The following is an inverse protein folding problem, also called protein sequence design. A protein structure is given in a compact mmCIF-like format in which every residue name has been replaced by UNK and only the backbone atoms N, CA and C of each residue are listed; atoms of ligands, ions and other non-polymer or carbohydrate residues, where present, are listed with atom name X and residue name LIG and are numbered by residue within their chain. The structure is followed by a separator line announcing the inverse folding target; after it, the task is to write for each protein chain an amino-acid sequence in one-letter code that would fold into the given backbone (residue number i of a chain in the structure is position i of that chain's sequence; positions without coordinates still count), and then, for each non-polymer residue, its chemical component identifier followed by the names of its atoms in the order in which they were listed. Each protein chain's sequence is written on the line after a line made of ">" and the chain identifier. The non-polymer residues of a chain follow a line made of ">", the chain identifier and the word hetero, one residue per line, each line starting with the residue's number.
data_IF_077588435488
#
_entry.id   IF_077588435488
#
_cell.length_a   1.000
_cell.length_b   1.000
_cell.length_c   1.000
_cell.angle_alpha   90.00
_cell.angle_beta   90.00
_cell.angle_gamma   90.00
#
_symmetry.space_group_name_H-M   'P 1'
#
loop_
_entity.id
_entity.type
_entity.pdbx_description
1 polymer ?
#
# COMPACT_ATOMS: atom_id res chain seq x y z
N UNK A 1 -14.87 -0.94 -17.86
CA UNK A 1 -15.17 -1.38 -16.80
C UNK A 1 -15.81 -0.50 -15.40
N UNK A 2 -17.24 -1.33 -15.27
CA UNK A 2 -18.33 -0.88 -14.05
C UNK A 2 -17.63 -0.34 -12.87
N UNK A 3 -18.21 0.63 -12.35
CA UNK A 3 -18.06 1.16 -10.97
C UNK A 3 -17.93 -0.13 -9.91
N UNK A 4 -17.49 -0.72 -9.28
CA UNK A 4 -17.37 -1.68 -7.97
C UNK A 4 -17.72 -0.49 -6.88
N UNK A 5 -19.30 -1.04 -6.07
CA UNK A 5 -19.66 -0.08 -4.67
C UNK A 5 -19.53 1.75 -5.12
N UNK A 6 -20.39 1.95 -6.10
CA UNK A 6 -19.87 3.06 -6.52
C UNK A 6 -21.40 4.01 -5.14
N UNK A 7 -21.94 3.23 -4.48
CA UNK A 7 -23.00 4.17 -3.62
C UNK A 7 -22.49 3.69 -1.97
N UNK A 8 -21.19 3.17 -1.90
CA UNK A 8 -20.61 3.03 -0.84
C UNK A 8 -20.48 3.87 0.29
N UNK A 9 -20.31 5.16 -0.35
CA UNK A 9 -19.93 6.46 0.78
C UNK A 9 -21.52 6.78 1.03
N UNK A 10 -22.33 6.41 0.90
CA UNK A 10 -23.48 6.74 1.05
C UNK A 10 -24.46 5.49 1.99
N UNK A 11 -23.62 4.20 2.65
CA UNK A 11 -24.37 3.20 3.75
C UNK A 11 -23.77 4.21 5.21
N UNK A 12 -24.62 3.87 6.02
CA UNK A 12 -24.22 3.68 7.64
C UNK A 12 -23.54 3.58 8.45
N UNK A 13 -22.55 4.37 8.72
CA UNK A 13 -21.09 4.26 9.59
C UNK A 13 -21.34 3.75 10.64
N UNK A 14 -20.11 3.30 11.36
CA UNK A 14 -19.76 3.46 12.60
C UNK A 14 -19.80 4.27 13.79
N UNK A 15 -18.75 5.23 13.13
CA UNK A 15 -18.39 5.67 14.02
C UNK A 15 -18.16 7.62 13.44
N UNK A 16 -17.77 7.41 11.75
CA UNK A 16 -17.67 8.83 11.64
C UNK A 16 -19.20 9.35 11.33
N UNK A 17 -19.30 10.37 11.47
CA UNK A 17 -21.25 11.42 11.92
C UNK A 17 -20.45 12.79 11.07
N UNK A 18 -21.79 13.19 10.20
CA UNK A 18 -21.78 14.54 10.23
C UNK A 18 -21.16 14.19 8.85
N UNK A 19 -21.91 14.81 7.85
CA UNK A 19 -21.30 14.75 6.26
C UNK A 19 -20.85 16.49 6.14
N UNK A 20 -20.26 16.94 5.42
CA UNK A 20 -19.99 18.34 5.16
C UNK A 20 -20.88 18.74 3.60
N UNK A 21 -20.93 20.38 3.59
CA UNK A 21 -21.72 20.33 2.67
C UNK A 21 -21.12 19.76 1.04
N UNK A 22 -20.35 19.42 0.88
CA UNK A 22 -19.74 18.69 -0.17
C UNK A 22 -20.42 17.07 0.06
N UNK A 23 -20.75 16.91 0.78
CA UNK A 23 -21.48 15.57 0.97
C UNK A 23 -20.32 14.53 1.81
N UNK A 24 -18.97 14.82 1.99
CA UNK A 24 -18.23 13.87 2.51
C UNK A 24 -18.06 14.07 4.06
N UNK A 25 -17.63 12.76 4.59
CA UNK A 25 -17.38 12.92 6.22
C UNK A 25 -15.91 13.81 6.55
N UNK A 26 -15.09 13.64 5.92
CA UNK A 26 -13.84 14.10 6.20
C UNK A 26 -13.52 14.83 4.79
N UNK A 27 -12.32 15.98 4.80
CA UNK A 27 -11.77 16.49 4.11
C UNK A 27 -10.59 15.80 3.51
N UNK A 28 -10.54 15.69 2.11
CA UNK A 28 -9.49 14.69 1.65
C UNK A 28 -8.51 15.39 1.43
N UNK A 29 -8.87 17.05 0.97
CA UNK A 29 -7.76 17.77 0.79
C UNK A 29 -7.86 17.62 -0.75
N UNK A 30 -6.53 18.62 -1.41
CA UNK A 30 -6.88 18.90 -3.25
C UNK A 30 -6.83 17.06 -3.71
N UNK A 31 -7.93 16.90 -4.53
CA UNK A 31 -7.82 15.53 -5.71
C UNK A 31 -6.52 16.46 -6.12
N UNK A 32 -5.75 15.27 -6.88
CA UNK A 32 -5.00 15.55 -8.32
C UNK A 32 -6.02 15.34 -9.13
N UNK A 33 -5.62 16.32 -10.12
CA UNK A 33 -6.86 16.41 -11.49
C UNK A 33 -5.62 16.26 -12.92
N UNK A 34 -6.30 15.72 -13.97
CA UNK A 34 -5.20 15.71 -15.13
C UNK A 34 -4.32 16.44 -15.31
N UNK A 35 -5.15 18.21 -14.93
CA UNK A 35 -3.96 19.27 -15.30
C UNK A 35 -3.36 19.43 -14.30
N UNK A 36 -3.02 18.82 -13.47
CA UNK A 36 -2.25 19.12 -11.96
C UNK A 36 -1.11 19.67 -12.49
N UNK A 37 -0.74 20.64 -12.65
CA UNK A 37 1.23 20.82 -12.66
C UNK A 37 2.16 19.93 -12.09
N UNK A 38 1.74 19.03 -11.11
CA UNK A 38 2.48 18.04 -10.01
C UNK A 38 1.76 16.61 -10.50
N UNK A 39 1.43 16.59 -11.65
CA UNK A 39 0.80 15.11 -11.69
C UNK A 39 1.81 14.63 -13.33
N UNK A 40 3.00 15.31 -13.71
CA UNK A 40 3.69 14.47 -14.31
C UNK A 40 4.99 14.19 -13.95
N UNK A 41 5.12 14.67 -12.97
CA UNK A 41 6.21 14.33 -11.70
C UNK A 41 6.57 12.95 -10.89
N UNK A 42 4.49 12.71 -10.81
CA UNK A 42 3.92 11.85 -10.12
C UNK A 42 3.88 10.57 -10.53
N UNK A 43 3.80 10.94 -12.13
CA UNK A 43 3.66 9.53 -13.12
C UNK A 43 5.10 9.19 -13.18
N UNK A 44 6.21 10.54 -13.40
CA UNK A 44 7.01 9.62 -13.62
C UNK A 44 7.58 8.92 -12.52
N UNK A 45 7.54 9.34 -11.13
CA UNK A 45 7.77 8.50 -9.88
C UNK A 45 7.30 7.31 -9.60
N UNK A 46 6.43 7.34 -10.39
CA UNK A 46 5.51 5.74 -10.39
C UNK A 46 6.44 4.57 -11.22
N UNK A 47 7.04 5.98 -12.57
CA UNK A 47 7.09 4.72 -13.42
C UNK A 47 8.53 4.80 -13.26
N UNK A 48 9.29 5.30 -12.21
CA UNK A 48 10.60 5.04 -11.45
C UNK A 48 10.53 3.05 -10.71
N UNK A 49 9.55 3.26 -9.91
CA UNK A 49 8.90 2.59 -8.65
C UNK A 49 8.68 1.35 -9.89
N UNK A 50 8.00 0.92 -10.75
CA UNK A 50 7.71 -0.37 -11.71
C UNK A 50 9.29 -0.52 -12.43
N UNK A 51 9.66 0.60 -12.77
CA UNK A 51 11.23 0.14 -13.18
C UNK A 51 12.36 -0.52 -12.20
N UNK A 52 12.25 -0.42 -10.69
CA UNK A 52 13.04 -0.53 -9.89
C UNK A 52 12.24 -1.97 -9.57
N UNK A 53 11.38 -2.88 -10.21
CA UNK A 53 10.79 -4.02 -10.11
C UNK A 53 11.91 -4.60 -10.92
N UNK A 54 13.24 -4.71 -11.37
CA UNK A 54 13.81 -5.28 -12.23
C UNK A 54 14.58 -6.13 -11.47
N UNK A 55 14.67 -7.69 -12.25
CA UNK A 55 15.89 -8.77 -11.62
C UNK A 55 16.99 -8.85 -11.44
N UNK A 56 17.96 -7.85 -10.93
CA UNK A 56 18.68 -7.70 -10.75
C UNK A 56 19.58 -7.42 -9.25
N UNK A 57 19.98 -8.59 -8.96
CA UNK A 57 20.47 -8.73 -7.75
C UNK A 57 21.76 -7.82 -7.40
N UNK A 58 22.33 -6.73 -8.10
CA UNK A 58 23.47 -5.99 -7.92
C UNK A 58 22.20 -5.10 -7.36
N UNK A 59 21.58 -4.55 -7.26
CA UNK A 59 20.63 -3.53 -6.72
C UNK A 59 20.00 -3.67 -5.68
N UNK A 60 20.64 -3.12 -4.38
CA UNK A 60 19.92 -4.30 -3.09
C UNK A 60 19.47 -3.08 -2.28
N UNK A 61 18.05 -2.98 -1.31
CA UNK A 61 17.68 -2.10 -0.25
C UNK A 61 17.99 -3.25 1.48
N UNK A 62 17.84 -1.92 2.32
CA UNK A 62 18.23 -2.48 3.35
C UNK A 62 16.53 -2.54 3.70
N UNK A 63 15.83 -3.75 4.25
CA UNK A 63 14.23 -3.50 4.02
C UNK A 63 14.22 -4.08 5.85
N UNK A 64 14.90 -3.62 6.89
CA UNK A 64 15.02 -3.81 8.08
C UNK A 64 14.65 -2.87 8.68
N UNK A 65 13.18 -2.81 9.80
CA UNK A 65 13.12 -1.94 10.32
C UNK A 65 14.24 -0.69 10.69
N UNK A 66 15.27 -0.79 10.53
CA UNK A 66 16.34 0.12 11.26
C UNK A 66 16.31 0.71 9.73
N UNK A 67 16.47 0.69 8.95
CA UNK A 67 16.68 1.01 7.12
C UNK A 67 15.29 1.37 6.57
N UNK A 68 14.18 1.19 6.73
CA UNK A 68 12.84 1.14 5.86
C UNK A 68 11.89 1.44 7.08
N UNK A 69 10.81 2.68 6.58
CA UNK A 69 9.31 2.79 7.54
C UNK A 69 9.96 4.06 8.07
N UNK A 70 9.51 4.16 9.01
CA UNK A 70 9.31 5.57 10.18
C UNK A 70 9.21 6.54 9.39
N UNK A 71 7.65 6.18 8.53
CA UNK A 71 7.60 8.13 7.68
C UNK A 71 6.84 9.02 8.14
N UNK A 72 6.86 10.03 7.62
CA UNK A 72 5.88 11.00 8.81
C UNK A 72 4.24 11.10 7.76
N UNK A 73 3.51 11.04 8.40
CA UNK A 73 2.61 10.44 7.62
C UNK A 73 1.91 11.39 6.39
N UNK A 74 1.42 10.44 5.69
CA UNK A 74 0.89 10.89 4.18
C UNK A 74 2.51 11.51 3.53
N UNK A 75 3.66 10.69 3.66
CA UNK A 75 4.71 10.72 2.85
C UNK A 75 5.98 9.50 2.96
N UNK A 76 6.85 9.44 1.98
CA UNK A 76 7.45 7.74 2.17
C UNK A 76 8.87 8.64 2.27
N UNK A 77 9.21 9.95 3.38
CA UNK A 77 10.22 10.25 3.91
C UNK A 77 11.31 9.67 5.20
N UNK A 78 10.73 8.28 5.79
CA UNK A 78 11.29 8.11 6.56
C UNK A 78 12.31 7.32 6.38
N UNK A 79 13.62 7.20 7.42
CA UNK A 79 14.90 6.11 7.36
C UNK A 79 14.95 5.30 7.97
N UNK A 80 13.58 4.52 9.04
CA UNK A 80 13.60 3.34 10.03
C UNK A 80 14.09 4.07 11.14
N UNK A 81 13.43 2.98 12.10
CA UNK A 81 13.81 2.90 13.84
C UNK A 81 15.45 2.64 13.93
N UNK A 82 16.05 3.64 14.16
CA UNK A 82 17.32 3.02 14.30
C UNK A 82 17.97 1.44 15.95
N UNK A 83 16.64 2.04 16.66
CA UNK A 83 16.96 0.69 17.61
C UNK A 83 15.47 0.49 17.95
N UNK A 84 15.59 -1.13 18.20
CA UNK A 84 14.54 -1.65 18.58
C UNK A 84 13.67 -1.23 20.44
N UNK A 85 12.78 -0.85 20.74
CA UNK A 85 12.24 -0.20 21.82
C UNK A 85 12.02 -0.87 22.88
N UNK A 86 11.75 -2.33 22.21
CA UNK A 86 11.61 -3.71 23.81
C UNK A 86 13.10 -3.84 24.01
N UNK A 87 13.71 -4.73 22.90
CA UNK A 87 15.42 -5.20 23.28
C UNK A 87 16.28 -3.90 23.76
N UNK A 88 16.22 -3.17 23.31
CA UNK A 88 17.07 -1.53 23.26
C UNK A 88 18.52 -1.89 22.46
N UNK A 89 18.26 -3.06 21.55
CA UNK A 89 19.46 -3.35 20.70
C UNK A 89 19.27 -2.24 19.12
N UNK A 90 20.12 -1.97 18.36
CA UNK A 90 19.54 -2.37 16.98
C UNK A 90 18.94 -3.00 16.42
N UNK A 91 18.74 -2.48 15.04
CA UNK A 91 18.07 -3.77 14.59
C UNK A 91 19.17 -3.88 13.17
N UNK A 92 18.94 -5.72 12.96
CA UNK A 92 19.75 -6.09 11.93
C UNK A 92 20.08 -5.40 10.33
N UNK A 93 20.70 -5.45 9.65
CA UNK A 93 20.35 -5.07 8.44
C UNK A 93 19.51 -6.29 8.07
N UNK A 94 18.63 -6.24 6.48
CA UNK A 94 18.30 -7.14 6.25
C UNK A 94 17.92 -6.68 4.68
N UNK A 95 19.32 -7.33 3.98
CA UNK A 95 19.63 -6.62 2.73
C UNK A 95 19.06 -7.51 1.53
N UNK A 96 18.34 -7.35 0.77
CA UNK A 96 17.68 -8.18 0.05
C UNK A 96 17.67 -7.21 -1.40
N UNK A 97 17.54 -7.96 -2.82
CA UNK A 97 17.66 -7.47 -4.31
C UNK A 97 16.29 -6.67 -4.33
N UNK A 98 16.48 -5.55 -4.75
CA UNK A 98 15.20 -4.36 -4.47
C UNK A 98 14.11 -4.49 -5.44
N UNK A 99 14.21 -5.69 -6.95
CA UNK A 99 13.19 -5.32 -7.01
C UNK A 99 12.21 -7.18 -7.22
N UNK A 100 13.37 -7.99 -5.74
CA UNK A 100 12.28 -9.03 -5.32
C UNK A 100 11.68 -7.78 -3.79
N UNK A 101 12.27 -7.00 -3.59
CA UNK A 101 11.39 -6.57 -2.43
C UNK A 101 10.08 -6.01 -3.28
N UNK A 102 10.40 -4.83 -4.30
CA UNK A 102 9.11 -4.42 -4.61
C UNK A 102 8.12 -5.37 -5.32
N UNK A 103 8.02 -6.41 -5.90
CA UNK A 103 7.86 -7.34 -6.54
C UNK A 103 6.73 -8.40 -5.37
N UNK A 104 7.33 -8.58 -4.25
CA UNK A 104 7.12 -9.23 -2.78
C UNK A 104 6.20 -8.47 -2.45
N UNK A 105 6.48 -7.38 -2.05
CA UNK A 105 5.49 -5.46 -1.49
C UNK A 105 3.88 -5.60 -2.48
N UNK A 106 4.92 -5.36 -3.54
CA UNK A 106 2.88 -5.21 -4.53
C UNK A 106 1.98 -6.55 -4.18
N UNK A 107 2.87 -7.34 -4.51
CA UNK A 107 1.69 -9.17 -4.22
C UNK A 107 1.27 -9.13 -2.83
N UNK A 108 1.88 -8.61 -1.70
CA UNK A 108 1.72 -8.92 -0.46
C UNK A 108 0.52 -8.08 -0.03
N UNK A 109 0.16 -6.84 -0.67
CA UNK A 109 -0.61 -6.26 -0.03
C UNK A 109 -1.62 -5.74 -1.01
N UNK A 110 -1.80 -6.96 -2.47
CA UNK A 110 -2.36 -7.00 -3.32
C UNK A 110 -3.99 -7.38 -3.11
N UNK A 111 -3.74 -8.50 -1.84
CA UNK A 111 -4.89 -9.13 -1.34
C UNK A 111 -5.79 -9.65 -2.62
N UNK A 112 -5.71 -11.08 -3.16
CA UNK A 112 -5.64 -11.27 -4.57
C UNK A 112 -7.18 -12.10 -4.41
N UNK A 113 -8.06 -12.97 -5.57
CA UNK A 113 -9.23 -13.50 -4.91
C UNK A 113 -9.24 -14.35 -4.29
N UNK A 114 -8.30 -15.40 -3.88
CA UNK A 114 -8.20 -16.24 -2.89
C UNK A 114 -7.57 -15.72 -1.61
N UNK A 115 -7.46 -14.54 -1.59
CA UNK A 115 -7.24 -14.16 -0.31
C UNK A 115 -8.29 -13.46 0.34
N UNK A 116 -8.25 -13.08 1.97
CA UNK A 116 -8.58 -11.78 2.85
C UNK A 116 -8.18 -10.21 1.29
N UNK A 117 -9.67 -9.94 1.41
CA UNK A 117 -9.61 -8.35 0.57
C UNK A 117 -8.92 -7.56 2.27
N UNK A 118 -8.39 -6.20 1.72
CA UNK A 118 -7.38 -5.65 2.39
C UNK A 118 -8.04 -5.28 4.14
N UNK A 119 -9.68 -5.09 3.93
CA UNK A 119 -9.78 -5.01 5.81
C UNK A 119 -9.69 -6.24 6.10
N UNK A 120 -9.72 -7.62 5.77
CA UNK A 120 -9.76 -8.93 5.97
C UNK A 120 -8.17 -9.13 6.23
N UNK A 121 -6.90 -8.59 5.61
CA UNK A 121 -5.99 -8.70 5.98
C UNK A 121 -5.62 -8.13 7.16
N UNK A 122 -5.85 -7.04 7.99
CA UNK A 122 -5.87 -6.36 8.99
C UNK A 122 -6.29 -6.64 10.32
N UNK A 123 -7.23 -7.97 9.88
CA UNK A 123 -7.54 -9.07 10.77
C UNK A 123 -6.48 -9.83 10.78
N UNK A 124 -6.20 -10.54 10.47
CA UNK A 124 -5.18 -11.62 9.98
C UNK A 124 -3.91 -10.99 11.17
N UNK A 125 -3.37 -9.51 10.92
CA UNK A 125 -2.28 -8.65 11.15
C UNK A 125 -3.09 -8.75 13.05
N UNK A 126 -4.18 -8.89 13.25
CA UNK A 126 -4.70 -8.37 14.87
C UNK A 126 -4.36 -9.91 15.04
N UNK A 127 -5.01 -10.90 14.49
CA UNK A 127 -4.56 -11.85 14.95
C UNK A 127 -3.32 -12.55 15.30
N UNK A 128 -2.19 -12.40 14.62
CA UNK A 128 -0.81 -12.34 14.32
C UNK A 128 -0.34 -12.02 15.43
N UNK A 129 -0.61 -10.89 16.15
CA UNK A 129 0.01 -9.88 16.96
C UNK A 129 -0.70 -10.51 18.29
N UNK A 130 -1.82 -10.49 18.43
CA UNK A 130 -2.53 -11.14 20.10
C UNK A 130 -1.89 -12.49 20.43
N UNK A 131 -1.62 -13.67 18.79
CA UNK A 131 -0.86 -14.93 19.09
C UNK A 131 0.28 -14.70 19.76
N UNK A 132 1.07 -13.55 19.54
CA UNK A 132 2.65 -13.62 19.48
C UNK A 132 2.87 -13.46 21.71
N UNK A 133 3.58 -13.82 22.02
CA UNK A 133 4.00 -14.68 23.35
C UNK A 133 4.53 -13.34 24.13
N UNK A 134 4.38 -12.45 23.78
CA UNK A 134 4.88 -11.18 24.34
C UNK A 134 3.75 -10.08 24.30
N UNK A 135 2.55 -10.32 23.74
CA UNK A 135 1.35 -9.87 23.56
C UNK A 135 0.52 -9.87 25.11
N UNK A 136 -0.24 -8.80 25.23
CA UNK A 136 -0.77 -8.67 26.38
C UNK A 136 -2.25 -8.10 26.51
N UNK A 137 -3.50 -9.03 26.83
CA UNK A 137 -4.63 -8.57 26.38
C UNK A 137 -4.97 -7.02 27.40
N UNK A 138 -4.12 -6.26 27.85
CA UNK A 138 -4.78 -5.15 28.35
C UNK A 138 -4.55 -4.18 27.22
N UNK A 139 -6.40 -3.63 27.77
CA UNK A 139 -6.57 -2.82 26.50
C UNK A 139 -6.53 -1.17 27.12
N UNK A 140 -5.98 -0.79 25.87
CA UNK A 140 -6.07 0.98 25.69
C UNK A 140 -4.12 0.93 26.34
N UNK A 141 -3.31 -0.32 26.85
CA UNK A 141 -2.40 -0.11 27.32
C UNK A 141 -2.40 -0.11 29.09
N UNK A 142 -3.49 0.06 29.40
CA UNK A 142 -3.91 -0.14 30.69
C UNK A 142 -2.50 -0.32 32.06
N UNK A 143 -1.65 0.73 32.47
CA UNK A 143 -0.33 0.30 33.49
C UNK A 143 -0.85 -0.44 34.47
N UNK A 144 -1.92 -1.05 35.35
CA UNK A 144 -2.19 -1.43 35.94
C UNK A 144 -2.76 -2.69 35.37
N UNK A 145 -3.04 -3.39 34.45
CA UNK A 145 -2.74 -4.55 33.65
C UNK A 145 -1.81 -4.79 33.23
N UNK A 146 -0.97 -3.93 32.15
CA UNK A 146 0.50 -4.28 32.12
C UNK A 146 1.64 -4.81 33.22
N UNK A 147 1.23 -4.21 34.32
CA UNK A 147 2.04 -4.13 35.72
C UNK A 147 1.43 -5.20 36.27
N UNK A 148 0.57 -6.08 36.11
CA UNK A 148 -0.27 -7.11 36.78
C UNK A 148 -0.58 -7.06 37.98
N UNK A 149 -1.07 -5.74 38.05
CA UNK A 149 -2.22 -5.18 39.55
C UNK A 149 -3.55 -5.66 38.66
N UNK A 150 -3.78 -5.56 37.84
CA UNK A 150 -5.15 -6.01 36.94
C UNK A 150 -4.83 -7.15 36.21
N UNK A 151 -6.12 -8.33 36.11
CA UNK A 151 -5.89 -9.56 35.05
C UNK A 151 -6.39 -9.09 33.60
N UNK A 152 -5.63 -9.20 32.39
CA UNK A 152 -5.88 -9.58 31.44
C UNK A 152 -7.30 -9.79 31.08
N UNK A 153 -7.74 -9.19 30.18
CA UNK A 153 -8.77 -9.49 29.52
C UNK A 153 -9.01 -11.35 28.99
N UNK A 154 -9.84 -11.58 29.09
CA UNK A 154 -10.53 -12.88 28.50
C UNK A 154 -9.87 -13.18 26.70
N UNK A 155 -9.71 -13.99 26.78
CA UNK A 155 -9.13 -14.42 25.00
C UNK A 155 -10.94 -14.03 24.10
N UNK A 156 -11.59 -14.33 24.58
CA UNK A 156 -12.98 -14.19 23.64
C UNK A 156 -13.53 -12.55 23.79
N UNK A 157 -13.07 -12.13 25.20
CA UNK A 157 -13.20 -10.10 25.11
C UNK A 157 -12.42 -9.69 24.36
N UNK A 158 -11.24 -9.92 24.07
CA UNK A 158 -10.29 -9.25 23.50
C UNK A 158 -10.54 -9.54 21.97
N UNK A 159 -11.22 -10.79 21.88
CA UNK A 159 -11.15 -10.89 20.45
C UNK A 159 -12.32 -10.03 19.87
N UNK A 160 -13.51 -10.08 20.64
CA UNK A 160 -15.10 -9.27 20.27
C UNK A 160 -14.44 -7.88 20.11
N UNK A 161 -13.50 -7.58 21.40
CA UNK A 161 -13.26 -5.68 21.50
C UNK A 161 -12.45 -5.71 19.80
N UNK A 162 -11.41 -6.17 19.87
CA UNK A 162 -10.65 -5.76 18.79
C UNK A 162 -11.39 -5.91 17.22
N UNK A 163 -11.82 -6.81 17.15
CA UNK A 163 -12.99 -7.11 16.29
C UNK A 163 -14.01 -5.92 15.50
N UNK A 164 -14.79 -5.56 17.18
CA UNK A 164 -15.47 -4.65 16.63
C UNK A 164 -14.76 -3.20 16.84
N UNK A 165 -13.88 -3.20 17.32
CA UNK A 165 -13.06 -1.55 16.29
C UNK A 165 -12.54 -1.62 14.91
N UNK A 166 -11.82 -2.74 14.97
CA UNK A 166 -11.19 -3.00 13.73
C UNK A 166 -12.12 -2.91 12.46
N UNK A 167 -13.20 -3.86 12.59
CA UNK A 167 -13.76 -3.75 11.71
C UNK A 167 -15.20 -2.74 11.28
N UNK A 168 -15.20 -2.03 12.56
CA UNK A 168 -16.07 -0.41 12.66
C UNK A 168 -14.87 0.61 11.49
N UNK A 169 -13.67 0.37 11.89
CA UNK A 169 -12.67 1.32 11.43
C UNK A 169 -12.52 0.90 10.10
N UNK A 170 -12.55 -0.08 9.41
CA UNK A 170 -12.19 -0.21 8.14
C UNK A 170 -13.54 -0.22 7.31
N UNK A 171 -15.15 -0.59 8.23
CA UNK A 171 -15.82 0.09 6.87
C UNK A 171 -16.49 1.46 6.99
N UNK A 172 -15.84 1.96 8.04
CA UNK A 172 -16.00 3.79 8.11
C UNK A 172 -14.89 3.91 7.01
N UNK A 173 -13.66 3.53 6.63
CA UNK A 173 -12.85 3.58 5.86
C UNK A 173 -13.22 3.80 4.34
N UNK A 174 -13.61 2.31 4.38
CA UNK A 174 -14.74 2.30 2.78
C UNK A 174 -15.27 3.26 2.55
N UNK A 175 -16.31 3.78 3.53
CA UNK A 175 -17.34 4.66 3.18
C UNK A 175 -16.69 6.21 2.81
N UNK A 176 -15.26 6.62 3.95
CA UNK A 176 -14.65 8.08 3.58
C UNK A 176 -14.02 7.53 1.98
N UNK A 177 -13.21 6.33 1.81
CA UNK A 177 -12.36 6.41 0.88
C UNK A 177 -13.63 6.49 -0.44
N UNK A 178 -14.46 5.46 -0.60
CA UNK A 178 -15.41 5.62 -1.85
C UNK A 178 -16.34 6.77 -2.23
N UNK A 179 -16.58 7.43 -1.05
CA UNK A 179 -16.99 8.45 -0.99
C UNK A 179 -15.83 9.37 -1.73
N UNK A 180 -14.98 9.93 -1.39
CA UNK A 180 -13.68 10.60 -1.78
C UNK A 180 -14.06 10.20 -3.50
N UNK A 181 -13.37 8.88 -3.89
CA UNK A 181 -13.46 8.32 -4.82
C UNK A 181 -14.63 8.60 -6.16
N UNK A 182 -16.18 8.47 -5.28
CA UNK A 182 -17.06 9.30 -5.93
C UNK A 182 -17.35 10.29 -6.47
N UNK A 183 -17.02 11.58 -5.70
CA UNK A 183 -16.93 12.88 -5.44
C UNK A 183 -15.67 13.29 -6.94
N UNK A 184 -14.10 12.90 -6.65
CA UNK A 184 -13.49 13.68 -7.34
C UNK A 184 -13.30 12.66 -8.72
N UNK A 185 -13.80 11.53 -8.80
CA UNK A 185 -13.65 10.60 -10.32
C UNK A 185 -11.83 10.57 -10.40
N UNK A 186 -10.76 10.21 -9.69
CA UNK A 186 -9.62 10.46 -10.00
C UNK A 186 -8.99 9.83 -10.88
N UNK A 187 -8.33 9.99 -11.89
CA UNK A 187 -7.64 9.16 -12.80
C UNK A 187 -6.59 8.02 -12.37
N UNK A 188 -6.66 6.76 -13.27
CA UNK A 188 -6.03 5.69 -12.91
C UNK A 188 -4.27 6.22 -13.88
N UNK A 189 -3.24 5.52 -13.44
CA UNK A 189 -1.97 5.38 -13.78
C UNK A 189 -2.07 4.76 -14.95
N UNK A 190 -2.34 3.64 -15.71
CA UNK A 190 -2.94 3.40 -17.20
C UNK A 190 -2.87 4.43 -17.94
N UNK A 191 -4.21 5.43 -17.25
CA UNK A 191 -4.84 5.64 -17.93
C UNK A 191 -3.38 7.47 -18.68
N UNK A 192 -3.69 7.65 -17.08
CA UNK A 192 -2.22 8.80 -17.33
C UNK A 192 -1.22 8.94 -18.62
N UNK A 193 -0.17 7.45 -17.90
CA UNK A 193 1.04 7.10 -18.97
C UNK A 193 0.34 7.34 -20.27
N UNK A 194 -0.67 6.62 -20.62
CA UNK A 194 -0.99 5.92 -22.00
C UNK A 194 -1.45 7.12 -22.86
N UNK A 195 -2.18 8.30 -21.75
CA UNK A 195 -2.55 9.44 -23.09
C UNK A 195 -1.56 10.62 -23.15
N UNK A 196 -0.76 10.46 -21.50
CA UNK A 196 0.53 11.33 -21.65
C UNK A 196 1.64 10.90 -22.97
N UNK A 197 1.71 9.80 -22.75
CA UNK A 197 2.51 9.09 -24.22
C UNK A 197 1.92 9.44 -25.43
N UNK A 198 0.28 8.88 -25.44
CA UNK A 198 0.49 9.53 -26.68
C UNK A 198 -0.17 11.24 -27.39
N UNK A 199 0.08 12.04 -26.49
CA UNK A 199 -0.07 13.31 -26.97
C UNK A 199 1.48 14.09 -26.54
N UNK A 200 2.41 13.12 -26.47
CA UNK A 200 3.41 13.61 -26.10
C UNK A 200 4.49 14.32 -25.15
N UNK A 201 2.55 14.32 -24.02
CA UNK A 201 3.46 15.24 -22.54
C UNK A 201 3.95 14.64 -21.55
N UNK A 202 4.16 13.63 -21.68
CA UNK A 202 4.75 12.39 -20.92
C UNK A 202 6.47 13.04 -20.42
N UNK A 203 7.38 13.23 -19.30
CA UNK A 203 8.46 14.13 -19.61
C UNK A 203 9.10 13.17 -19.52
N UNK A 204 9.99 13.43 -20.67
CA UNK A 204 11.21 12.40 -20.89
C UNK A 204 12.51 12.19 -19.85
N UNK A 205 12.87 11.37 -19.36
CA UNK A 205 14.00 10.77 -18.58
C UNK A 205 14.68 10.14 -18.74
N UNK A 206 15.93 10.33 -19.33
CA UNK A 206 17.08 9.85 -19.69
C UNK A 206 16.98 8.02 -18.97
N UNK A 207 17.22 7.28 -19.91
CA UNK A 207 17.39 5.86 -19.14
C UNK A 207 16.06 5.78 -18.25
N UNK A 208 15.03 6.10 -18.48
CA UNK A 208 13.22 5.29 -18.12
C UNK A 208 12.69 5.92 -19.05
N UNK A 209 12.18 6.87 -19.30
CA UNK A 209 11.72 7.61 -20.44
C UNK A 209 12.15 8.55 -21.97
N UNK A 210 12.12 8.02 -22.89
CA UNK A 210 12.81 8.20 -23.75
C UNK A 210 11.86 8.59 -25.15
N UNK A 211 12.08 9.34 -25.86
CA UNK A 211 11.59 9.40 -27.27
C UNK A 211 12.37 7.83 -28.19
N UNK A 212 11.60 7.65 -28.83
CA UNK A 212 12.08 6.60 -30.52
C UNK A 212 12.99 7.33 -30.94
N UNK A 213 14.16 7.45 -31.55
CA UNK A 213 14.81 7.70 -32.29
C UNK A 213 15.68 6.87 -33.47
N UNK A 214 15.61 6.95 -34.84
CA UNK A 214 16.47 6.29 -35.72
C UNK A 214 17.83 5.76 -35.01
N UNK A 215 18.27 6.83 -33.85
CA UNK A 215 19.77 5.98 -33.81
C UNK A 215 19.12 4.97 -32.53
N UNK A 216 18.13 5.53 -31.23
CA UNK A 216 18.21 4.13 -30.62
C UNK A 216 17.22 3.26 -30.72
N UNK A 217 16.46 3.05 -31.97
CA UNK A 217 16.26 1.83 -32.65
C UNK A 217 16.49 1.06 -33.75
N UNK A 218 18.00 1.52 -34.17
CA UNK A 218 19.37 1.13 -34.35
C UNK A 218 19.14 -0.31 -34.66
N UNK A 219 19.36 -1.40 -35.26
CA UNK A 219 19.94 -2.96 -35.15
C UNK A 219 21.10 -3.12 -33.79
N UNK A 220 20.76 -4.14 -32.78
CA UNK A 220 21.51 -3.87 -31.33
C UNK A 220 21.45 -2.93 -30.42
N UNK A 221 20.69 -1.57 -30.54
CA UNK A 221 20.62 -0.70 -29.81
C UNK A 221 19.45 -0.89 -28.88
N UNK A 222 18.96 -0.13 -27.94
CA UNK A 222 17.87 -0.23 -27.22
C UNK A 222 16.32 -0.27 -26.89
N UNK A 223 16.17 0.40 -28.15
CA UNK A 223 14.86 0.47 -29.06
C UNK A 223 14.78 -0.31 -30.24
N UNK A 224 15.62 -1.07 -30.62
CA UNK A 224 15.43 -1.90 -32.17
C UNK A 224 14.05 -2.66 -32.05
N UNK A 225 13.97 -3.16 -31.14
CA UNK A 225 12.05 -4.07 -31.47
C UNK A 225 11.08 -2.62 -31.59
N UNK A 226 11.39 -1.65 -31.56
CA UNK A 226 10.71 -0.62 -31.14
C UNK A 226 10.81 0.75 -32.23
N UNK A 227 11.65 -0.04 -33.69
CA UNK A 227 11.83 0.32 -34.73
C UNK A 227 10.45 1.10 -35.91
N UNK A 228 9.94 0.60 -35.89
CA UNK A 228 8.07 0.62 -36.15
C UNK A 228 7.71 2.17 -35.84
N UNK A 229 8.08 2.34 -34.76
CA UNK A 229 7.45 3.53 -33.89
C UNK A 229 8.11 4.57 -33.45
N UNK A 230 9.43 4.91 -33.81
CA UNK A 230 10.36 6.26 -34.04
C UNK A 230 9.33 7.47 -34.09
N UNK A 231 9.92 8.56 -33.42
CA UNK A 231 8.72 9.35 -32.92
C UNK A 231 8.21 9.14 -31.55
N UNK A 232 7.54 8.24 -31.60
CA UNK A 232 6.74 7.90 -30.11
C UNK A 232 7.42 8.06 -28.83
N UNK A 233 6.78 7.84 -27.52
CA UNK A 233 7.18 8.07 -26.44
C UNK A 233 7.79 6.24 -25.59
N UNK A 234 8.72 5.91 -25.71
CA UNK A 234 9.17 4.64 -25.00
C UNK A 234 9.17 4.58 -23.70
N UNK A 235 8.71 3.64 -22.84
CA UNK A 235 9.03 3.84 -21.23
C UNK A 235 9.84 2.20 -20.74
N UNK A 236 10.63 2.52 -20.05
CA UNK A 236 11.45 1.41 -19.11
C UNK A 236 10.47 0.59 -18.62
N UNK A 237 9.71 -0.33 -18.23
CA UNK A 237 8.76 -0.99 -17.13
C UNK A 237 8.40 -2.40 -17.32
N UNK A 238 7.71 -2.91 -16.73
CA UNK A 238 7.17 -4.28 -16.94
C UNK A 238 6.43 -4.56 -18.39
N UNK A 239 6.57 -5.35 -19.15
CA UNK A 239 5.96 -5.75 -20.30
C UNK A 239 4.57 -6.41 -20.26
N UNK A 240 4.14 -6.90 -18.97
CA UNK A 240 3.18 -7.95 -18.44
C UNK A 240 3.74 -9.35 -18.12
N UNK A 241 2.44 -10.18 -17.79
CA UNK A 241 2.88 -11.70 -17.18
C UNK A 241 4.18 -12.68 -18.76
N UNK A 242 4.91 -13.49 -18.21
CA UNK A 242 5.97 -13.82 -19.31
C UNK A 242 4.62 -15.15 -19.32
N UNK A 243 5.13 -16.27 -20.32
CA UNK A 243 4.20 -17.15 -21.38
C UNK A 243 4.10 -18.34 -19.84
N UNK A 244 5.24 -18.91 -19.13
CA UNK A 244 5.25 -19.57 -18.26
C UNK A 244 5.72 -18.81 -16.73
N UNK A 245 4.66 -18.74 -15.94
CA UNK A 245 4.97 -17.86 -14.95
C UNK A 245 5.24 -19.01 -13.39
N UNK A 246 5.43 -20.09 -13.65
CA UNK A 246 5.67 -20.63 -12.77
C UNK A 246 7.21 -21.02 -12.71
N UNK A 247 8.24 -20.76 -13.82
CA UNK A 247 9.25 -21.06 -14.86
C UNK A 247 10.27 -19.70 -14.78
N UNK A 248 9.44 -18.75 -15.48
CA UNK A 248 9.96 -17.89 -16.11
C UNK A 248 10.11 -16.54 -15.01
N UNK A 249 10.73 -15.59 -15.48
CA UNK A 249 10.52 -13.84 -14.76
C UNK A 249 10.52 -13.22 -16.15
N UNK A 250 9.97 -12.01 -15.97
CA UNK A 250 9.69 -11.19 -17.23
C UNK A 250 10.98 -9.65 -17.06
N UNK A 251 11.92 -9.65 -17.71
CA UNK A 251 12.87 -8.79 -17.46
C UNK A 251 12.14 -7.16 -18.10
N UNK A 252 12.39 -6.55 -17.32
CA UNK A 252 12.02 -4.86 -17.46
C UNK A 252 12.48 -4.42 -18.99
N UNK A 253 11.75 -3.77 -19.61
CA UNK A 253 12.35 -3.75 -21.11
C UNK A 253 11.93 -2.29 -21.67
N UNK A 254 12.16 -1.92 -22.57
CA UNK A 254 11.26 -0.62 -23.38
C UNK A 254 10.27 -1.22 -23.92
N UNK A 255 9.45 -0.23 -23.58
CA UNK A 255 7.98 -0.67 -24.39
C UNK A 255 7.25 0.67 -24.39
N UNK A 256 6.47 0.64 -25.38
CA UNK A 256 5.67 1.74 -25.97
C UNK A 256 5.21 2.63 -24.79
N UNK A 257 4.99 4.05 -24.39
CA UNK A 257 3.92 4.18 -23.61
C UNK A 257 2.71 4.20 -23.59
N UNK A 258 2.24 4.26 -24.72
CA UNK A 258 0.82 4.11 -25.10
C UNK A 258 0.19 2.44 -24.75
N UNK A 259 1.35 1.36 -25.10
CA UNK A 259 1.12 0.43 -24.33
C UNK A 259 1.52 -0.17 -22.95
N UNK A 260 1.85 0.78 -22.28
CA UNK A 260 2.40 0.77 -21.04
C UNK A 260 1.47 0.14 -19.87
N UNK A 261 1.58 -0.92 -18.93
CA UNK A 261 0.47 -1.83 -17.76
C UNK A 261 1.79 -1.75 -16.71
N UNK A 262 0.55 -1.82 -15.92
CA UNK A 262 0.91 -1.67 -14.42
C UNK A 262 0.98 -2.90 -13.64
N UNK A 263 2.54 -3.22 -13.21
CA UNK A 263 2.97 -5.03 -12.28
C UNK A 263 1.29 -5.29 -11.91
N UNK A 264 0.25 -6.02 -12.50
CA UNK A 264 -0.72 -6.58 -12.06
C UNK A 264 -0.94 -8.09 -13.12
N UNK A 265 -1.56 -9.65 -12.80
CA UNK A 265 -1.85 -9.76 -13.44
C UNK A 265 -2.61 -9.83 -14.87
N UNK A 266 -2.74 -10.22 -16.04
CA UNK A 266 -3.66 -10.11 -17.20
C UNK A 266 -5.18 -10.06 -16.96
N UNK A 267 -5.48 -11.38 -15.78
CA UNK A 267 -6.84 -11.64 -15.57
C UNK A 267 -7.24 -10.84 -14.09
N UNK A 268 -6.39 -9.77 -13.15
CA UNK A 268 -6.25 -9.07 -12.17
C UNK A 268 -5.94 -7.69 -12.29
N UNK A 269 -6.98 -6.87 -13.45
CA UNK A 269 -6.72 -5.67 -14.00
C UNK A 269 -7.00 -4.62 -13.26
N UNK A 270 -6.37 -3.43 -13.22
CA UNK A 270 -6.62 -2.14 -12.00
C UNK A 270 -8.16 -2.18 -11.76
N UNK A 271 -8.13 -2.22 -10.53
CA UNK A 271 -9.78 -2.09 -10.26
C UNK A 271 -10.89 -0.98 -11.24
N UNK A 272 -11.85 -2.40 -11.14
CA UNK A 272 -12.83 -0.95 -11.55
C UNK A 272 -13.61 0.04 -10.63
N UNK A 273 -12.75 1.14 -10.21
CA UNK A 273 -13.24 2.08 -9.18
C UNK A 273 -12.28 3.62 -9.29
N UNK A 274 -12.63 4.89 -9.32
CA UNK A 274 -11.23 5.25 -9.44
C UNK A 274 -9.93 5.67 -8.71
N UNK A 275 -8.90 6.65 -9.28
CA UNK A 275 -7.60 6.60 -8.11
C UNK A 275 -8.29 6.95 -7.24
N UNK A 276 -8.27 8.49 -6.58
CA UNK A 276 -7.88 8.89 -5.70
C UNK A 276 -9.22 8.64 -5.11
N UNK A 277 -9.40 8.43 -3.17
CA UNK A 277 -8.09 8.28 -2.74
C UNK A 277 -7.78 6.51 -2.90
N UNK A 278 -6.58 6.28 -2.35
CA UNK A 278 -6.00 5.00 -2.57
C UNK A 278 -7.03 4.13 -1.30
N UNK A 279 -7.87 2.90 -1.30
CA UNK A 279 -8.43 2.68 -0.41
C UNK A 279 -7.57 1.49 0.58
N UNK A 280 -6.44 1.07 -0.18
CA UNK A 280 -5.44 -0.04 0.64
C UNK A 280 -4.86 1.34 1.70
N UNK A 281 -4.41 2.32 0.98
CA UNK A 281 -3.81 3.39 2.32
C UNK A 281 -5.35 3.59 3.47
N UNK A 282 -5.92 4.08 3.10
CA UNK A 282 -6.96 4.10 3.65
C UNK A 282 -7.51 3.17 5.25
N UNK A 283 -7.91 1.94 4.26
CA UNK A 283 -7.64 0.85 5.50
C UNK A 283 -6.52 0.15 6.20
N UNK A 284 -5.51 0.56 5.60
CA UNK A 284 -4.31 0.14 6.46
C UNK A 284 -3.83 1.58 7.30
N UNK A 285 -4.17 2.42 7.33
CA UNK A 285 -3.88 3.56 8.00
C UNK A 285 -5.13 3.19 9.46
N UNK A 286 -6.00 2.91 9.29
CA UNK A 286 -7.34 3.24 9.99
C UNK A 286 -6.89 1.71 10.81
N UNK A 287 -7.03 0.78 10.34
CA UNK A 287 -7.06 -0.39 11.17
C UNK A 287 -5.64 -0.40 12.20
N UNK A 288 -4.27 0.49 11.66
CA UNK A 288 -3.44 0.65 12.73
C UNK A 288 -3.32 1.33 13.26
N UNK A 289 -4.06 2.68 13.30
CA UNK A 289 -4.56 3.35 14.88
C UNK A 289 -5.53 2.66 16.00
N UNK A 290 -6.11 1.50 15.16
CA UNK A 290 -7.09 0.72 16.23
C UNK A 290 -6.14 0.19 17.07
N UNK A 291 -5.38 -0.63 16.18
CA UNK A 291 -4.39 -1.56 17.16
C UNK A 291 -3.31 -0.98 17.94
N UNK A 292 -2.45 0.03 17.27
CA UNK A 292 -1.77 1.13 18.05
C UNK A 292 -2.69 1.41 19.22
N UNK A 293 -3.89 1.82 19.45
CA UNK A 293 -4.84 2.56 20.30
C UNK A 293 -5.14 1.10 21.64
N UNK A 294 -5.54 0.12 20.82
CA UNK A 294 -6.08 -1.10 21.64
C UNK A 294 -4.55 -1.52 22.12
N UNK A 295 -3.69 -1.65 21.77
CA UNK A 295 -2.24 -2.01 22.56
C UNK A 295 -1.75 -0.77 23.47
N UNK A 296 -2.11 0.09 23.28
CA UNK A 296 -1.63 1.31 23.90
C UNK A 296 -0.12 1.71 23.17
N UNK A 297 0.23 1.37 22.38
CA UNK A 297 1.75 1.47 21.72
C UNK A 297 1.68 1.43 20.71
N UNK A 298 2.28 1.66 19.56
CA UNK A 298 2.55 1.55 17.85
C UNK A 298 2.75 0.29 17.71
N UNK A 299 3.66 -0.10 18.57
CA UNK A 299 4.99 -1.41 18.26
C UNK A 299 4.06 -2.81 17.92
N UNK A 300 4.99 -3.43 17.32
CA UNK A 300 4.46 -4.90 17.25
C UNK A 300 4.85 -5.30 18.32
N UNK A 301 4.69 -6.71 19.04
CA UNK A 301 4.58 -7.25 19.80
C UNK A 301 6.45 -7.56 20.16
N UNK A 302 7.53 -7.24 21.00
CA UNK A 302 8.51 -7.74 20.42
C UNK A 302 9.48 -6.64 19.88
N UNK A 303 9.13 -5.67 19.24
CA UNK A 303 9.51 -4.39 18.49
C UNK A 303 9.68 -5.35 17.22
N UNK A 304 8.99 -6.45 16.72
CA UNK A 304 9.30 -6.37 15.43
C UNK A 304 7.96 -7.68 14.60
N UNK A 305 7.39 -6.76 13.77
CA UNK A 305 6.34 -7.76 13.00
C UNK A 305 6.99 -8.27 11.79
N UNK A 306 6.78 -9.51 11.38
CA UNK A 306 7.51 -10.20 10.33
C UNK A 306 6.43 -10.94 8.92
N UNK A 307 6.75 -11.20 7.50
CA UNK A 307 5.88 -11.81 6.87
C UNK A 307 7.29 -12.24 5.77
N UNK A 308 7.23 -13.85 5.48
CA UNK A 308 8.18 -14.38 5.09
C UNK A 308 7.53 -14.87 3.36
N UNK A 309 7.87 -13.85 2.17
CA UNK A 309 7.97 -14.87 1.01
C UNK A 309 9.31 -15.44 0.65
N UNK A 310 8.77 -16.91 0.32
CA UNK A 310 9.96 -18.20 0.43
C UNK A 310 10.20 -17.88 -1.22
N UNK A 311 11.72 -18.02 -1.60
CA UNK A 311 12.23 -17.75 -2.91
C UNK A 311 11.55 -19.13 -4.19
N UNK A 312 10.84 -18.56 -5.29
CA UNK A 312 10.67 -19.33 -6.20
C UNK A 312 9.36 -19.87 -5.78
N UNK A 313 8.30 -19.61 -4.82
CA UNK A 313 7.41 -20.12 -4.36
C UNK A 313 6.02 -19.05 -4.06
N UNK A 314 6.60 -17.67 -3.72
CA UNK A 314 5.43 -16.88 -3.14
C UNK A 314 5.25 -16.07 -4.59
N UNK A 315 5.71 -15.63 -5.40
CA UNK A 315 5.33 -14.57 -6.70
C UNK A 315 3.92 -15.41 -7.87
N UNK A 316 3.22 -14.72 -7.75
CA UNK A 316 2.05 -15.30 -8.79
C UNK A 316 2.15 -15.07 -10.25
N UNK A 317 2.65 -13.86 -10.21
CA UNK A 317 2.76 -12.56 -11.58
C UNK A 317 3.53 -13.38 -12.55
N UNK A 318 4.94 -13.78 -12.17
CA UNK A 318 5.82 -14.26 -12.51
C UNK A 318 6.80 -15.13 -11.30
N UNK A 319 7.53 -16.17 -11.53
CA UNK A 319 8.44 -16.96 -11.06
C UNK A 319 9.47 -15.88 -10.10
N UNK A 320 9.45 -16.26 -8.52
CA UNK A 320 10.33 -15.69 -7.41
C UNK A 320 9.64 -15.63 -6.56
N UNK A 321 9.99 -14.93 -5.18
CA UNK A 321 11.31 -13.71 -5.21
C UNK A 321 12.49 -14.50 -5.86
N UNK A 322 13.49 -13.96 -6.32
CA UNK A 322 15.19 -15.08 -6.17
C UNK A 322 15.73 -15.28 -4.99
N UNK A 323 15.32 -14.44 -4.19
CA UNK A 323 15.60 -14.73 -2.54
C UNK A 323 14.59 -15.05 -1.85
N UNK A 324 15.28 -15.58 -0.44
CA UNK A 324 14.10 -15.09 0.80
C UNK A 324 13.36 -14.33 1.14
N UNK A 325 12.38 -13.09 1.17
CA UNK A 325 12.50 -11.86 1.21
C UNK A 325 11.08 -11.59 3.19
N UNK A 326 11.87 -11.40 3.65
CA UNK A 326 11.49 -10.91 4.96
C UNK A 326 11.04 -9.74 4.85
N UNK A 327 9.96 -9.20 5.14
CA UNK A 327 9.42 -8.12 5.30
C UNK A 327 9.34 -8.24 6.81
N UNK A 328 9.73 -6.67 6.74
CA UNK A 328 9.71 -6.24 8.71
C UNK A 328 9.06 -4.97 8.48
N UNK A 329 8.62 -5.05 10.11
CA UNK A 329 7.57 -3.89 10.35
C UNK A 329 8.26 -3.26 12.11
N UNK A 330 8.57 -2.39 12.51
CA UNK A 330 8.63 -1.76 13.89
C UNK A 330 7.16 -1.44 14.42
N UNK A 331 6.50 -0.42 13.44
CA UNK A 331 5.49 -0.68 14.18
C UNK A 331 4.25 -0.89 13.28
N UNK A 332 2.77 -1.02 13.55
CA UNK A 332 1.39 -1.01 12.78
C UNK A 332 1.29 0.26 11.71
N UNK A 333 1.92 1.32 11.83
CA UNK A 333 2.27 2.34 10.96
C UNK A 333 2.95 1.76 9.75
N UNK A 334 4.73 1.13 10.00
CA UNK A 334 4.86 0.75 8.96
C UNK A 334 4.65 -0.03 8.44
N UNK A 335 3.78 -1.04 8.60
CA UNK A 335 2.93 -2.12 7.68
C UNK A 335 2.05 -0.95 6.77
N UNK A 336 1.38 -0.61 7.67
CA UNK A 336 0.31 0.53 6.62
C UNK A 336 0.36 1.09 6.09
N UNK A 337 2.04 1.70 5.89
CA UNK A 337 2.49 2.63 4.45
C UNK A 337 3.14 1.82 4.12
N UNK A 338 3.67 0.44 4.35
CA UNK A 338 4.35 -0.02 3.09
C UNK A 338 2.84 -0.71 2.40
N UNK A 339 2.01 -1.17 3.03
CA UNK A 339 0.55 -1.04 2.37
C UNK A 339 0.32 -0.26 1.29
N UNK A 340 0.43 1.15 1.80
CA UNK A 340 0.27 2.36 0.26
C UNK A 340 1.22 2.11 -0.51
N UNK A 341 2.50 1.73 0.11
CA UNK A 341 4.27 1.97 -0.74
C UNK A 341 3.70 1.13 -1.91
N UNK A 342 3.04 -0.07 -1.89
CA UNK A 342 2.69 -0.87 -2.77
C UNK A 342 1.68 -1.34 -3.59
N UNK A 343 1.09 0.06 -3.99
CA UNK A 343 0.25 0.09 -4.71
C UNK A 343 1.04 1.31 -5.71
N UNK A 344 1.94 1.93 -5.77
CA UNK A 344 3.14 2.74 -6.26
C UNK A 344 3.73 1.50 -6.84
N UNK A 345 4.46 0.79 -6.38
CA UNK A 345 5.07 -0.09 -7.01
C UNK A 345 4.34 -1.23 -7.92
N UNK A 346 3.07 -1.28 -7.90
CA UNK A 346 2.24 -2.50 -8.28
C UNK A 346 1.54 -1.39 -9.44
N UNK A 347 1.58 -0.23 -9.71
CA UNK A 347 1.83 1.06 -10.60
C UNK A 347 0.13 1.33 -10.64
N UNK A 348 -0.63 1.01 -10.30
CA UNK A 348 -2.35 1.36 -9.93
C UNK A 348 -2.29 2.93 -9.12
N UNK A 349 -1.68 3.30 -8.47
CA UNK A 349 -1.67 4.32 -8.09
C UNK A 349 -0.55 5.36 -7.78
N UNK A 350 -0.66 6.91 -8.07
CA UNK A 350 0.44 8.04 -7.57
C UNK A 350 0.10 8.28 -6.18
N UNK A 351 1.29 8.87 -5.86
CA UNK A 351 1.42 9.14 -4.42
C UNK A 351 0.57 9.95 -3.81
N UNK A 352 0.08 10.89 -4.74
CA UNK A 352 -0.91 11.87 -3.54
C UNK A 352 -2.60 10.68 -3.40
N UNK A 353 -2.71 9.96 -3.99
CA UNK A 353 -3.71 8.73 -3.95
C UNK A 353 -3.52 7.94 -2.83
N UNK A 354 -2.04 7.95 -2.41
CA UNK A 354 -1.78 7.11 -1.71
C UNK A 354 -1.65 7.64 -0.25
N UNK A 355 -1.04 9.16 -0.12
CA UNK A 355 -1.04 10.10 1.01
C UNK A 355 -2.20 10.40 1.20
N UNK A 356 -2.92 10.95 0.46
CA UNK A 356 -3.99 11.18 1.06
C UNK A 356 -5.16 10.11 1.43
N UNK A 357 -4.84 8.69 0.82
CA UNK A 357 -5.53 7.70 1.77
C UNK A 357 -5.08 7.61 2.91
N UNK A 358 -3.63 7.74 3.51
CA UNK A 358 -3.22 7.63 4.73
C UNK A 358 -3.64 8.91 6.23
N UNK A 359 -3.70 10.06 5.50
CA UNK A 359 -4.39 11.02 6.16
C UNK A 359 -5.94 10.80 6.40
N UNK A 360 -6.59 10.50 5.72
CA UNK A 360 -8.27 10.17 5.95
C UNK A 360 -8.07 8.67 6.67
N UNK A 361 -7.09 7.62 6.54
CA UNK A 361 -7.20 6.51 7.41
C UNK A 361 -7.40 6.50 9.08
N UNK A 362 -6.20 7.63 9.41
CA UNK A 362 -5.92 7.81 10.50
C UNK A 362 -6.61 8.48 11.37
N UNK A 363 -7.23 9.69 10.71
CA UNK A 363 -8.72 10.09 11.14
C UNK A 363 -10.30 8.70 11.03
N UNK A 364 -9.97 8.40 10.85
CA UNK A 364 -11.55 7.47 10.66
C UNK A 364 -10.73 6.11 11.93
N UNK A 365 -9.84 5.84 11.72
CA UNK A 365 -8.92 5.19 13.04
C UNK A 365 -9.07 5.43 14.35
N UNK A 366 -8.82 6.66 14.68
CA UNK A 366 -9.04 7.43 15.94
C UNK A 366 -10.82 7.87 16.23
N UNK A 367 -11.28 7.95 15.35
CA UNK A 367 -12.62 8.06 15.84
C UNK A 367 -13.38 6.68 15.88
N UNK A 368 -12.79 5.46 15.10
CA UNK A 368 -13.80 4.12 15.13
C UNK A 368 -13.22 3.92 16.89
N UNK A 369 -11.83 4.03 17.00
CA UNK A 369 -11.65 3.75 18.83
C UNK A 369 -12.57 4.52 19.85
N UNK A 370 -12.20 5.76 19.55
CA UNK A 370 -13.25 6.60 20.48
C UNK A 370 -14.60 6.14 20.55
N UNK A 371 -15.02 5.51 19.38
CA UNK A 371 -16.86 4.86 19.36
C UNK A 371 -16.69 3.66 20.04
N UNK A 372 -15.60 2.94 19.71
CA UNK A 372 -15.47 1.30 20.64
C UNK A 372 -15.13 1.51 21.91
N UNK A 373 -14.62 2.54 22.51
CA UNK A 373 -14.49 2.75 24.08
C UNK A 373 -15.67 3.04 24.35
N UNK A 374 -16.76 3.37 23.81
CA UNK A 374 -17.87 3.70 24.20
C UNK A 374 -18.28 2.66 24.48
N UNK A 375 -18.50 1.66 23.11
CA UNK A 375 -19.04 0.54 24.39
C UNK A 375 -18.44 -0.41 24.91
N UNK A 376 -17.08 -0.32 25.11
CA UNK A 376 -16.55 -1.08 26.15
C UNK A 376 -16.91 -0.48 27.63
N UNK A 377 -16.86 1.02 28.07
CA UNK A 377 -17.45 1.08 29.48
C UNK A 377 -18.65 1.31 28.81
N UNK A 378 -19.55 0.88 28.30
CA UNK A 378 -20.97 1.13 28.56
C UNK A 378 -21.64 2.53 28.29
N UNK A 379 -21.16 3.24 27.98
CA UNK A 379 -21.08 5.40 27.67
C UNK A 379 -21.60 5.51 26.59
N UNK A 380 -21.93 4.10 25.70
CA UNK A 380 -22.54 4.53 24.55
C UNK A 380 -23.86 4.42 24.14
N UNK A 381 -24.32 6.06 23.63
CA UNK A 381 -25.63 6.22 23.18
C UNK A 381 -26.31 5.54 22.26
N UNK A 382 -27.51 5.43 22.01
CA UNK A 382 -27.81 4.51 20.60
C UNK A 382 -27.66 5.08 19.04
#
# INVERSE_FOLDING_TARGET
>A
QGYIGAHWGEVRPFAVQDRRPDGLYLDPGTPPVFDDPAMPDWVVQMVRLEADLAVDPGRTLDISPGGYGNNTLGTNDGAGHAVNPVTGAPYAPNIVPLGDFGRVLAEHWADGPRSETPPGHWNTIANYVTDHPEHRRCLFGDPDCLSGATPELDPLEWDVKTYLAINGAVHDAAIVAWGTKRTFSGPRPISLVRSMAQEGTLPLVPGLIERITPESSAPGQRHAHLAPFVGQIAVLAWPGEPGDRDLDTTAIQWIRGVDWVPYQRRTFVTPGFPGYVSGHSTFSRAAAEVLAALDGDPWFPGGLGEFVARPQDYLVFEAGPSVEVRLQWGTYYDAADQAGQSRLYGGIHIQPDDFGGRVLGREVGLRAVERARAFFDGSAVP
#
